data_IF_019161289885
#
_entry.id   IF_019161289885
#
_cell.length_a   1.000
_cell.length_b   1.000
_cell.length_c   1.000
_cell.angle_alpha   90.00
_cell.angle_beta   90.00
_cell.angle_gamma   90.00
#
_symmetry.space_group_name_H-M   'P 1'
#
loop_
_entity.id
_entity.type
_entity.pdbx_description
1 polymer ?
#
# COMPACT_ATOMS: atom_id res chain seq x y z
N UNK A 1 18.09 11.30 -6.49
CA UNK A 1 17.43 10.27 -5.88
C UNK A 1 16.29 9.21 -6.60
N UNK A 2 15.82 7.78 -5.98
CA UNK A 2 14.70 7.20 -7.25
C UNK A 2 13.66 7.72 -6.91
N UNK A 3 13.32 7.49 -7.70
CA UNK A 3 11.27 8.14 -8.18
C UNK A 3 10.68 7.16 -7.26
N UNK A 4 9.75 8.26 -6.66
CA UNK A 4 8.70 6.96 -5.83
C UNK A 4 7.32 6.55 -6.74
N UNK A 5 7.42 5.16 -6.25
CA UNK A 5 6.01 4.42 -7.39
C UNK A 5 4.52 5.29 -7.47
N UNK A 6 4.06 6.00 -6.50
CA UNK A 6 3.18 7.55 -6.66
C UNK A 6 3.70 8.71 -7.93
N UNK A 7 4.76 8.62 -8.25
CA UNK A 7 5.47 9.55 -9.08
C UNK A 7 5.49 9.20 -10.13
N UNK A 8 5.71 7.48 -10.19
CA UNK A 8 5.83 6.76 -11.24
C UNK A 8 4.43 6.52 -12.12
N UNK A 9 3.83 6.23 -11.27
CA UNK A 9 2.35 6.20 -11.87
C UNK A 9 1.09 7.57 -11.91
N UNK A 10 2.02 8.48 -11.67
CA UNK A 10 1.50 9.79 -11.82
C UNK A 10 1.82 10.11 -13.09
N UNK A 11 2.94 10.38 -13.48
CA UNK A 11 3.93 10.44 -14.72
C UNK A 11 3.65 9.56 -15.97
N UNK A 12 3.12 8.40 -15.43
CA UNK A 12 2.55 7.40 -16.79
C UNK A 12 0.83 7.54 -16.88
N UNK A 13 0.42 8.06 -16.24
CA UNK A 13 -1.01 8.71 -16.02
C UNK A 13 -0.90 9.55 -17.41
N UNK A 14 -0.36 10.65 -16.96
CA UNK A 14 0.06 11.85 -17.61
C UNK A 14 0.30 11.95 -19.12
N UNK A 15 1.36 10.71 -19.61
CA UNK A 15 1.36 10.39 -20.51
C UNK A 15 0.34 9.41 -21.45
N UNK A 16 -0.64 8.39 -20.60
CA UNK A 16 -1.79 8.31 -21.23
C UNK A 16 -2.32 9.38 -21.53
N UNK A 17 -2.60 10.46 -20.69
CA UNK A 17 -3.41 11.53 -21.24
C UNK A 17 -3.04 12.29 -22.59
N UNK A 18 -1.26 12.59 -22.62
CA UNK A 18 -0.73 12.72 -24.25
C UNK A 18 -1.59 12.01 -25.26
N UNK A 19 -1.07 10.38 -25.07
CA UNK A 19 -1.18 9.23 -25.97
C UNK A 19 -2.49 10.02 -26.56
N UNK A 20 -3.82 9.61 -25.58
CA UNK A 20 -5.60 10.47 -26.09
C UNK A 20 -5.29 11.38 -26.55
N UNK A 21 -4.55 12.51 -26.21
CA UNK A 21 -5.06 13.95 -26.62
C UNK A 21 -4.24 13.64 -28.43
N UNK A 22 -3.12 12.89 -28.51
CA UNK A 22 -2.34 12.27 -29.87
C UNK A 22 -3.70 11.78 -30.78
N UNK A 23 -4.46 10.79 -30.18
CA UNK A 23 -5.23 10.23 -31.02
C UNK A 23 -5.16 8.81 -30.60
N UNK A 24 -4.43 8.60 -29.96
CA UNK A 24 -3.78 6.80 -29.76
C UNK A 24 -4.75 6.17 -28.68
N UNK A 25 -6.11 6.73 -28.67
CA UNK A 25 -6.77 5.44 -27.53
C UNK A 25 -6.72 4.86 -26.86
N UNK A 26 -6.54 3.42 -28.09
CA UNK A 26 -6.47 2.45 -27.85
C UNK A 26 -4.97 1.93 -26.65
N UNK A 27 -3.92 2.75 -27.30
CA UNK A 27 -2.70 2.44 -26.21
C UNK A 27 -2.79 3.10 -24.65
N UNK A 28 -3.25 4.48 -24.95
CA UNK A 28 -3.71 4.97 -23.43
C UNK A 28 -4.66 3.96 -22.47
N UNK A 29 -5.57 3.68 -23.28
CA UNK A 29 -6.74 2.86 -22.48
C UNK A 29 -6.02 1.27 -22.14
N UNK A 30 -4.78 1.09 -22.84
CA UNK A 30 -4.58 -0.16 -22.35
C UNK A 30 -3.24 0.08 -20.83
N UNK A 31 -2.58 1.25 -21.44
CA UNK A 31 -1.70 1.98 -20.03
C UNK A 31 -2.39 2.07 -19.09
N UNK A 32 -3.69 2.72 -19.09
CA UNK A 32 -4.56 2.89 -17.90
C UNK A 32 -4.92 2.14 -16.77
N UNK A 33 -5.44 0.73 -17.71
CA UNK A 33 -5.43 -0.57 -16.98
C UNK A 33 -4.22 -1.05 -17.04
N UNK A 34 -3.25 -0.76 -17.23
CA UNK A 34 -1.95 -1.46 -16.58
C UNK A 34 -1.43 -0.69 -15.53
N UNK A 35 -1.66 0.22 -15.34
CA UNK A 35 -1.54 1.23 -14.24
C UNK A 35 -2.26 1.20 -13.04
N UNK A 36 -3.60 0.81 -13.26
CA UNK A 36 -4.69 0.39 -12.33
C UNK A 36 -4.53 -1.11 -11.70
N UNK A 37 -3.94 -2.04 -12.27
CA UNK A 37 -3.64 -3.19 -12.09
C UNK A 37 -2.78 -3.25 -10.76
N UNK A 38 -1.29 -2.38 -11.32
CA UNK A 38 0.03 -2.42 -10.54
C UNK A 38 -0.88 -1.50 -9.60
N UNK A 39 -1.39 -0.53 -9.46
CA UNK A 39 -2.05 0.61 -8.01
C UNK A 39 -2.96 -0.72 -7.19
N UNK A 40 -3.50 -1.14 -7.74
CA UNK A 40 -4.23 -2.55 -6.70
C UNK A 40 -3.61 -3.56 -6.48
N UNK A 41 -2.01 -3.61 -6.97
CA UNK A 41 -1.65 -4.71 -6.61
C UNK A 41 -0.23 -4.53 -5.63
N UNK A 42 0.29 -2.87 -5.46
CA UNK A 42 0.95 -2.40 -4.67
C UNK A 42 0.03 -1.77 -3.62
N UNK A 43 -1.12 -1.76 -3.35
CA UNK A 43 -1.89 -1.10 -1.86
C UNK A 43 -0.98 -1.25 -0.59
N UNK A 44 -0.21 -2.22 -1.01
CA UNK A 44 0.49 -1.98 0.50
C UNK A 44 1.46 -0.89 0.71
N UNK A 45 1.80 -0.74 -0.59
CA UNK A 45 2.73 0.71 -0.57
C UNK A 45 2.37 2.01 -0.71
N UNK A 46 0.65 2.05 -1.35
CA UNK A 46 0.81 3.37 -2.04
C UNK A 46 -0.65 3.51 -0.59
N UNK A 47 -1.30 2.91 -0.03
CA UNK A 47 -2.24 3.60 1.07
C UNK A 47 -1.76 3.63 2.30
N UNK A 48 -2.41 5.02 2.78
CA UNK A 48 -2.15 5.14 3.98
C UNK A 48 -3.56 4.64 5.04
N UNK A 49 -2.86 4.50 6.30
CA UNK A 49 -3.58 3.95 7.18
C UNK A 49 -3.26 5.40 8.08
N UNK A 50 -4.86 5.35 8.80
CA UNK A 50 -5.06 6.00 10.27
C UNK A 50 -4.93 5.22 11.82
N UNK A 51 -4.79 6.18 12.75
CA UNK A 51 -4.39 5.19 13.43
C UNK A 51 -5.06 3.97 14.28
N UNK A 52 -6.46 4.62 13.70
CA UNK A 52 -7.71 3.74 14.32
C UNK A 52 -7.37 2.29 13.32
N UNK A 53 -7.15 2.31 11.71
CA UNK A 53 -6.74 1.30 10.98
C UNK A 53 -5.82 0.42 10.90
N UNK A 54 -4.56 1.53 11.38
CA UNK A 54 -3.47 0.94 11.99
C UNK A 54 -3.70 -0.46 12.91
N UNK A 55 -4.09 0.20 14.22
CA UNK A 55 -4.95 -0.26 15.43
C UNK A 55 -5.76 -2.11 14.64
N UNK A 56 -6.59 -1.49 13.87
CA UNK A 56 -7.42 -2.80 14.10
C UNK A 56 -6.07 -3.55 12.52
N UNK A 57 -5.40 -3.55 12.03
CA UNK A 57 -4.75 -4.11 11.26
C UNK A 57 -3.76 -4.49 11.80
N UNK A 58 -3.28 -3.92 12.98
CA UNK A 58 -1.54 -4.83 13.73
C UNK A 58 -2.28 -5.44 15.04
N UNK A 59 -3.38 -4.99 15.51
CA UNK A 59 -3.30 -5.31 17.10
C UNK A 59 -3.03 -4.29 17.70
N UNK A 60 -2.03 -3.77 17.63
CA UNK A 60 -0.79 -3.22 18.48
C UNK A 60 -1.55 -1.87 19.48
N UNK A 61 -1.49 -1.32 20.44
CA UNK A 61 -1.94 -0.20 20.70
C UNK A 61 -1.48 1.28 20.42
N UNK A 62 -2.31 2.35 20.40
CA UNK A 62 -2.05 3.71 20.03
C UNK A 62 -0.78 3.94 20.55
N UNK A 63 -0.35 4.04 21.49
CA UNK A 63 1.15 4.28 22.13
C UNK A 63 1.74 3.88 21.65
N UNK A 64 1.97 2.21 20.86
CA UNK A 64 2.73 1.39 19.96
C UNK A 64 3.28 2.00 18.86
N UNK A 65 1.87 2.53 18.59
CA UNK A 65 2.03 3.49 16.94
C UNK A 65 2.50 4.31 16.88
N UNK A 66 2.56 5.04 18.04
CA UNK A 66 2.89 6.47 18.60
C UNK A 66 4.60 6.78 18.83
N UNK A 67 4.76 5.37 19.27
CA UNK A 67 5.91 5.34 20.15
C UNK A 67 7.28 5.05 18.38
N UNK A 68 6.69 4.93 17.72
CA UNK A 68 7.73 4.16 15.99
C UNK A 68 7.24 5.42 15.28
N UNK A 69 6.06 6.37 15.42
CA UNK A 69 5.70 7.55 14.26
C UNK A 69 7.07 8.39 14.09
N UNK A 70 8.02 8.73 14.84
CA UNK A 70 8.92 9.48 14.16
C UNK A 70 9.75 8.92 13.41
N UNK A 71 10.46 7.33 13.81
CA UNK A 71 11.06 6.72 13.18
C UNK A 71 10.24 6.49 11.77
N UNK A 72 9.25 6.19 11.62
CA UNK A 72 8.98 5.92 10.08
C UNK A 72 8.49 7.13 9.84
N UNK A 73 8.60 8.12 10.80
CA UNK A 73 8.48 9.76 9.47
C UNK A 73 9.84 9.77 8.79
N UNK A 74 10.95 10.17 9.74
CA UNK A 74 11.97 10.19 9.23
C UNK A 74 12.39 8.95 7.54
N UNK A 75 12.05 7.52 7.62
CA UNK A 75 11.56 6.76 6.44
C UNK A 75 10.86 7.33 5.62
N UNK A 76 9.75 8.10 5.62
CA UNK A 76 8.51 8.26 4.70
C UNK A 76 7.78 7.67 4.52
N UNK A 77 7.53 6.75 5.75
CA UNK A 77 6.61 5.23 5.71
C UNK A 77 5.18 6.05 7.30
N UNK A 78 5.47 7.15 7.41
CA UNK A 78 4.49 7.86 8.57
C UNK A 78 4.29 9.46 7.97
N UNK A 79 3.25 10.10 8.21
CA UNK A 79 3.15 11.66 8.18
C UNK A 79 1.89 12.01 9.15
N UNK A 80 1.84 13.44 9.31
CA UNK A 80 0.64 14.15 9.83
C UNK A 80 0.25 14.17 8.80
N UNK A 81 -1.38 14.43 8.33
CA UNK A 81 -2.52 14.76 7.69
C UNK A 81 -3.19 15.78 8.66
N UNK A 82 -2.83 17.62 8.81
CA UNK A 82 -3.50 17.90 9.76
C UNK A 82 -2.95 17.34 10.91
N UNK A 83 -4.30 16.87 12.17
CA UNK A 83 -3.88 16.85 13.32
C UNK A 83 -3.46 14.76 12.90
N UNK A 84 -3.84 14.59 12.12
CA UNK A 84 -4.15 13.19 12.37
C UNK A 84 -3.13 12.54 11.70
N UNK A 85 -2.64 11.13 12.52
CA UNK A 85 -1.04 10.58 12.35
C UNK A 85 -1.39 9.50 11.16
N UNK A 86 -1.15 9.12 9.76
CA UNK A 86 -1.10 8.57 8.86
C UNK A 86 0.31 7.51 8.93
N UNK A 87 0.14 6.16 8.72
CA UNK A 87 1.02 5.48 8.19
C UNK A 87 1.11 4.39 6.89
N UNK A 88 2.17 4.06 6.74
CA UNK A 88 2.13 3.44 5.35
C UNK A 88 1.69 2.10 5.52
N UNK A 89 0.88 1.69 5.03
CA UNK A 89 0.32 0.10 4.89
C UNK A 89 1.28 -1.05 5.17
N UNK A 90 2.36 -0.73 4.29
CA UNK A 90 3.60 -1.89 4.18
C UNK A 90 4.47 -2.07 5.57
N UNK A 91 4.31 -1.18 6.13
CA UNK A 91 4.90 -1.13 7.97
C UNK A 91 4.03 -1.62 8.48
N UNK A 92 2.72 -1.37 8.74
CA UNK A 92 1.72 -1.87 9.76
C UNK A 92 1.65 -3.36 9.79
N UNK A 93 2.43 -3.74 10.59
CA UNK A 93 1.93 -5.16 10.75
C UNK A 93 0.57 -6.11 10.60
N UNK A 94 0.54 -7.14 9.48
CA UNK A 94 -0.69 -7.96 9.86
C UNK A 94 -0.95 -8.05 11.28
N UNK A 95 -2.07 -8.76 11.59
CA UNK A 95 -2.22 -9.28 12.95
C UNK A 95 -2.25 -10.60 12.23
N UNK A 96 -1.33 -11.59 12.75
CA UNK A 96 -1.14 -13.46 12.35
C UNK A 96 -2.73 -14.03 12.41
N UNK A 97 -3.07 -14.41 10.82
CA UNK A 97 -4.68 -15.01 11.12
C UNK A 97 -4.26 -16.63 11.93
N UNK A 98 -4.26 -16.78 13.25
CA UNK A 98 -3.84 -17.74 13.67
C UNK A 98 -4.75 -19.08 13.18
N UNK A 99 -5.71 -18.71 12.72
CA UNK A 99 -6.59 -19.96 12.22
C UNK A 99 -6.73 -20.38 10.80
N UNK A 100 -5.76 -19.43 9.96
CA UNK A 100 -5.32 -19.90 8.32
C UNK A 100 -4.30 -20.34 8.83
N UNK A 101 -3.35 -19.92 9.76
CA UNK A 101 -2.18 -20.81 10.13
C UNK A 101 -2.35 -22.33 10.18
N UNK A 102 -3.14 -22.59 11.49
CA UNK A 102 -3.81 -23.87 11.82
C UNK A 102 -3.89 -24.89 10.50
N UNK A 103 -5.15 -24.41 9.99
CA UNK A 103 -5.65 -24.56 8.90
C UNK A 103 -4.60 -25.15 7.53
N UNK A 104 -3.42 -24.32 7.54
CA UNK A 104 -2.58 -24.78 6.47
C UNK A 104 -1.72 -25.57 6.87
N UNK A 105 -1.38 -25.39 8.24
CA UNK A 105 -0.65 -26.81 8.99
C UNK A 105 -1.51 -28.44 8.93
N UNK A 106 -2.90 -28.06 9.24
CA UNK A 106 -3.47 -29.32 8.86
C UNK A 106 -3.71 -29.68 7.36
N UNK A 107 -3.50 -28.48 6.76
CA UNK A 107 -3.55 -29.35 5.20
C UNK A 107 -2.45 -29.58 4.47
N UNK A 108 -0.96 -29.59 5.44
CA UNK A 108 0.04 -29.86 5.22
C UNK A 108 0.60 -31.48 5.73
N UNK A 109 0.14 -31.74 6.82
CA UNK A 109 0.29 -32.70 7.59
C UNK A 109 -0.69 -33.83 6.83
N UNK A 110 -2.09 -33.69 5.94
CA UNK A 110 -2.75 -34.57 5.26
C UNK A 110 -2.27 -34.47 3.94
N UNK A 111 -1.15 -34.44 3.24
CA UNK A 111 -0.31 -34.36 1.80
C UNK A 111 1.30 -34.68 1.80
N UNK A 112 1.53 -35.34 3.25
CA UNK A 112 2.61 -35.82 3.46
C UNK A 112 2.21 -37.63 4.01
#
# INVERSE_FOLDING_TARGET
>A
MAESLEEVLADERGRAQVLRAAGHTREADNLDRLLDRVRASAVDYLDWLSEAEARLRSGKSVEWLRARFAGWAAAGHARLDGRRRLYRQLIVPKRANESAAREAGRRGDRAS
#
